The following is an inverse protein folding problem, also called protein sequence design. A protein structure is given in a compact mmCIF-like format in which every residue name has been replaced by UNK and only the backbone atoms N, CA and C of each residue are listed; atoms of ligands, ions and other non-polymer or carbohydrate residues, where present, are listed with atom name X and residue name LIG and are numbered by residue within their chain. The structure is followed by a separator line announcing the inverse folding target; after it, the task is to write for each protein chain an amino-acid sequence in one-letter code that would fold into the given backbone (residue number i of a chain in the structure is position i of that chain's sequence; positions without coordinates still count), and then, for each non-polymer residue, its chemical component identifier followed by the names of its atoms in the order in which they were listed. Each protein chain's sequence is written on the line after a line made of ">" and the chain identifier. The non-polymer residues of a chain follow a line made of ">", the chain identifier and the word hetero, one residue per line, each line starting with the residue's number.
data_IF_699224612893
#
_entry.id   IF_699224612893
#
_cell.length_a   1.000
_cell.length_b   1.000
_cell.length_c   1.000
_cell.angle_alpha   90.00
_cell.angle_beta   90.00
_cell.angle_gamma   90.00
#
_symmetry.space_group_name_H-M   'P 1'
#
loop_
_entity.id
_entity.type
_entity.pdbx_description
1 polymer ?
#
# COMPACT_ATOMS: atom_id res chain seq x y z
N UNK A 1 -41.75 -38.17 -8.64
CA UNK A 1 -41.43 -38.34 -9.93
C UNK A 1 -40.06 -38.42 -10.39
N UNK A 2 -39.13 -39.05 -10.39
CA UNK A 2 -37.57 -39.43 -10.65
C UNK A 2 -37.48 -38.31 -12.23
N UNK A 3 -36.57 -37.78 -12.08
CA UNK A 3 -36.18 -36.96 -13.05
C UNK A 3 -35.56 -37.51 -14.57
N UNK A 4 -35.97 -37.94 -15.91
CA UNK A 4 -35.40 -38.86 -16.58
C UNK A 4 -34.01 -38.67 -16.64
N UNK A 5 -33.30 -40.00 -17.14
CA UNK A 5 -31.57 -40.18 -17.51
C UNK A 5 -31.12 -38.57 -18.70
N UNK A 6 -30.99 -37.83 -18.35
CA UNK A 6 -30.48 -36.62 -18.84
C UNK A 6 -29.13 -37.22 -19.32
N UNK A 7 -28.93 -37.15 -20.57
CA UNK A 7 -27.55 -37.48 -20.99
C UNK A 7 -26.58 -36.97 -20.42
N UNK A 8 -25.24 -38.12 -19.81
CA UNK A 8 -24.54 -37.93 -18.98
C UNK A 8 -23.41 -36.93 -18.97
N UNK A 9 -23.71 -36.06 -20.38
CA UNK A 9 -22.84 -34.88 -21.31
C UNK A 9 -23.54 -33.67 -20.88
N UNK A 10 -24.50 -33.97 -20.45
CA UNK A 10 -25.06 -32.24 -20.23
C UNK A 10 -25.02 -32.19 -18.37
N UNK A 11 -24.84 -33.16 -17.51
CA UNK A 11 -24.59 -32.72 -16.21
C UNK A 11 -22.74 -32.80 -16.61
N UNK A 12 -21.85 -33.33 -16.77
CA UNK A 12 -20.56 -32.65 -17.16
C UNK A 12 -20.75 -31.68 -17.78
N UNK A 13 -21.28 -31.16 -18.54
CA UNK A 13 -21.01 -29.91 -18.86
C UNK A 13 -21.42 -28.91 -17.73
N UNK A 14 -22.62 -28.95 -17.27
CA UNK A 14 -23.04 -28.23 -15.96
C UNK A 14 -22.14 -28.45 -14.83
N UNK A 15 -21.66 -29.66 -14.39
CA UNK A 15 -20.49 -29.77 -13.89
C UNK A 15 -19.45 -28.47 -13.77
N UNK A 16 -18.83 -28.82 -15.04
CA UNK A 16 -17.23 -28.12 -15.50
C UNK A 16 -17.90 -26.83 -15.52
N UNK A 17 -19.11 -26.21 -16.09
CA UNK A 17 -19.32 -24.46 -16.24
C UNK A 17 -19.95 -23.84 -14.84
N UNK A 18 -19.97 -25.18 -13.72
CA UNK A 18 -20.08 -24.29 -12.52
C UNK A 18 -18.81 -24.79 -11.74
N UNK A 19 -17.98 -25.47 -11.86
CA UNK A 19 -16.38 -25.38 -11.79
C UNK A 19 -15.96 -24.52 -12.63
N UNK A 20 -15.76 -23.70 -13.62
CA UNK A 20 -15.69 -22.55 -14.47
C UNK A 20 -15.55 -21.64 -13.87
N UNK A 21 -16.88 -21.46 -13.40
CA UNK A 21 -18.00 -19.99 -12.61
C UNK A 21 -16.77 -20.13 -11.18
N UNK A 22 -16.57 -21.49 -10.63
CA UNK A 22 -16.09 -21.46 -9.16
C UNK A 22 -15.04 -20.71 -9.40
N UNK A 23 -14.17 -21.53 -9.88
CA UNK A 23 -12.67 -21.14 -10.88
C UNK A 23 -12.61 -19.49 -11.03
N UNK A 24 -13.42 -18.77 -11.63
CA UNK A 24 -13.41 -17.65 -12.24
C UNK A 24 -13.75 -16.49 -10.95
N UNK A 25 -14.59 -17.18 -9.89
CA UNK A 25 -14.39 -16.19 -8.37
C UNK A 25 -13.55 -16.40 -7.55
N UNK A 26 -12.83 -17.99 -7.65
CA UNK A 26 -11.75 -18.09 -6.82
C UNK A 26 -10.32 -17.46 -7.53
N UNK A 27 -10.14 -17.39 -8.63
CA UNK A 27 -9.29 -16.33 -9.69
C UNK A 27 -9.36 -15.18 -8.73
N UNK A 28 -10.43 -14.60 -8.87
CA UNK A 28 -10.48 -13.44 -8.48
C UNK A 28 -9.45 -13.20 -6.69
N UNK A 29 -8.30 -12.57 -6.69
CA UNK A 29 -7.20 -12.89 -6.04
C UNK A 29 -7.66 -13.07 -4.04
N UNK A 30 -7.46 -14.32 -3.91
CA UNK A 30 -8.05 -14.62 -2.93
C UNK A 30 -6.68 -13.60 -2.07
N UNK A 31 -8.11 -12.80 -0.90
CA UNK A 31 -7.58 -11.54 -0.23
C UNK A 31 -6.77 -11.35 0.84
N UNK A 32 -5.80 -12.83 0.85
CA UNK A 32 -4.59 -12.95 1.78
C UNK A 32 -3.71 -12.68 1.23
N UNK A 33 -3.47 -12.30 0.13
CA UNK A 33 -2.17 -11.71 -0.42
C UNK A 33 -2.22 -10.16 -0.89
N UNK A 34 -3.67 -9.67 -0.89
CA UNK A 34 -3.71 -8.19 -0.74
C UNK A 34 -3.51 -7.62 0.59
N UNK A 35 -3.82 -8.31 1.52
CA UNK A 35 -3.77 -7.67 2.71
C UNK A 35 -2.40 -7.91 3.14
N UNK A 36 -1.70 -8.86 3.04
CA UNK A 36 -0.19 -8.71 3.50
C UNK A 36 -0.15 -8.04 2.73
N UNK A 37 0.23 -7.33 1.24
CA UNK A 37 0.64 -6.13 0.31
C UNK A 37 0.82 -4.92 0.90
N UNK A 38 -0.70 -4.82 1.26
CA UNK A 38 -1.39 -3.41 2.40
C UNK A 38 -0.62 -3.46 3.06
N UNK A 39 -0.56 -4.05 4.23
CA UNK A 39 0.54 -4.14 5.15
C UNK A 39 2.20 -4.18 5.15
N UNK A 40 2.41 -4.65 4.06
CA UNK A 40 3.61 -4.10 4.16
C UNK A 40 4.19 -2.69 2.85
N UNK A 41 3.26 -2.54 2.55
CA UNK A 41 3.22 -0.75 1.88
C UNK A 41 3.47 -0.23 3.27
N UNK A 42 2.62 -0.15 4.31
CA UNK A 42 2.14 0.63 5.47
C UNK A 42 3.34 0.20 6.04
N UNK A 43 4.05 -0.47 6.60
CA UNK A 43 5.66 -0.89 7.32
C UNK A 43 6.40 -0.08 6.92
N UNK A 44 6.68 0.09 5.11
CA UNK A 44 7.17 0.88 4.42
C UNK A 44 7.26 2.32 4.40
N UNK A 45 6.08 2.53 4.30
CA UNK A 45 5.58 4.33 4.73
C UNK A 45 6.25 4.95 6.02
N UNK A 46 6.23 3.85 6.83
CA UNK A 46 6.41 4.07 8.82
C UNK A 46 8.13 4.09 8.48
N UNK A 47 8.59 3.16 7.88
CA UNK A 47 10.44 3.08 8.09
C UNK A 47 11.32 4.17 6.99
N UNK A 48 10.20 4.49 6.31
CA UNK A 48 10.96 5.84 5.56
C UNK A 48 10.85 7.20 6.13
N UNK A 49 9.64 7.38 7.30
CA UNK A 49 9.12 8.26 8.05
C UNK A 49 10.47 8.17 9.64
N UNK A 50 10.56 6.94 9.90
CA UNK A 50 11.44 6.59 10.95
C UNK A 50 12.68 6.93 10.26
N UNK A 51 13.26 6.22 9.45
CA UNK A 51 14.36 6.54 8.83
C UNK A 51 14.82 8.05 8.53
N UNK A 52 13.85 8.87 8.32
CA UNK A 52 14.46 10.50 7.94
C UNK A 52 14.98 11.06 9.51
N UNK A 53 13.52 10.62 10.67
CA UNK A 53 13.84 11.14 12.05
C UNK A 53 15.45 10.41 11.89
N UNK A 54 15.39 9.27 12.43
CA UNK A 54 17.16 8.30 12.66
C UNK A 54 18.18 9.22 11.97
N UNK A 55 18.28 9.81 10.41
CA UNK A 55 19.19 9.84 10.00
C UNK A 55 19.25 11.49 10.53
N UNK A 56 18.82 12.31 10.98
CA UNK A 56 18.14 13.64 11.74
C UNK A 56 18.97 13.40 13.13
N UNK A 57 18.53 12.36 13.92
CA UNK A 57 19.13 12.40 15.42
C UNK A 57 20.47 11.83 15.37
N UNK A 58 21.17 11.06 14.16
CA UNK A 58 21.91 10.57 13.74
C UNK A 58 23.16 11.86 13.68
N UNK A 59 22.58 12.35 12.47
CA UNK A 59 23.46 13.92 11.96
C UNK A 59 23.85 15.26 13.44
N UNK A 60 22.36 14.82 14.12
CA UNK A 60 22.48 16.48 15.00
C UNK A 60 23.17 15.85 16.30
N UNK A 61 23.62 14.78 16.65
CA UNK A 61 24.26 14.22 18.09
C UNK A 61 25.97 13.93 17.39
N UNK A 62 25.98 13.91 16.41
CA UNK A 62 27.41 14.03 15.99
C UNK A 62 27.81 15.52 16.02
N UNK A 63 27.13 16.30 15.31
CA UNK A 63 27.11 17.51 15.36
C UNK A 63 27.11 18.40 16.68
N UNK A 64 26.54 18.13 17.64
CA UNK A 64 26.95 18.69 18.97
C UNK A 64 27.94 18.17 19.93
N UNK A 65 28.72 16.63 19.08
CA UNK A 65 29.75 16.50 19.56
C UNK A 65 31.17 16.95 19.54
N UNK A 66 31.14 17.59 18.14
CA UNK A 66 32.13 18.28 17.59
C UNK A 66 32.27 19.96 17.82
N UNK A 67 30.89 20.55 17.82
CA UNK A 67 30.53 21.45 17.99
C UNK A 67 30.05 21.52 19.60
N UNK A 68 30.90 22.68 20.56
CA UNK A 68 30.16 22.90 21.85
C UNK A 68 28.96 23.71 22.04
N UNK A 69 28.33 23.54 20.94
CA UNK A 69 26.60 24.17 21.07
C UNK A 69 25.79 23.19 21.22
N UNK A 70 25.92 22.40 21.59
CA UNK A 70 25.05 21.40 22.24
C UNK A 70 23.71 22.23 23.22
N UNK A 71 22.40 21.66 22.87
CA UNK A 71 21.85 20.98 22.08
C UNK A 71 21.66 21.60 21.03
N UNK A 72 22.02 22.36 20.33
CA UNK A 72 21.49 23.17 18.93
C UNK A 72 21.92 22.34 17.82
N UNK A 73 22.66 21.48 17.63
CA UNK A 73 23.11 20.54 16.27
C UNK A 73 22.24 19.43 16.75
N UNK A 74 21.60 19.11 17.67
CA UNK A 74 20.11 18.02 18.00
C UNK A 74 18.96 18.36 17.52
N UNK A 75 18.51 20.20 18.50
CA UNK A 75 17.17 20.75 17.59
C UNK A 75 17.59 20.82 16.00
N UNK A 76 18.78 21.20 15.42
CA UNK A 76 18.77 21.39 13.79
C UNK A 76 18.48 20.30 13.28
N UNK A 77 19.05 19.13 13.96
CA UNK A 77 19.37 17.55 13.08
C UNK A 77 17.58 17.45 13.20
N UNK A 78 16.79 17.30 14.21
CA UNK A 78 15.51 16.88 14.19
C UNK A 78 15.43 17.72 13.56
N UNK A 79 14.92 19.04 13.13
CA UNK A 79 14.03 19.93 12.32
C UNK A 79 14.45 19.36 11.11
N UNK A 80 15.90 19.33 10.55
CA UNK A 80 16.13 18.69 9.21
C UNK A 80 15.55 17.75 8.37
N UNK A 81 15.70 16.55 9.83
CA UNK A 81 15.08 15.02 9.78
C UNK A 81 13.75 15.43 9.52
N UNK A 82 13.05 16.03 9.73
CA UNK A 82 11.54 16.20 9.68
C UNK A 82 11.38 16.64 8.24
N UNK A 83 11.97 17.96 8.31
CA UNK A 83 12.22 18.35 6.71
C UNK A 83 12.18 17.36 5.81
N UNK A 84 13.43 17.05 5.54
CA UNK A 84 13.62 16.03 4.91
C UNK A 84 12.61 15.01 4.59
N UNK A 85 11.90 14.37 5.51
CA UNK A 85 10.96 13.21 6.09
C UNK A 85 9.54 14.03 4.71
N UNK A 86 9.16 14.98 5.21
CA UNK A 86 8.20 15.71 4.46
C UNK A 86 8.80 15.78 2.94
N UNK A 87 9.49 16.26 2.86
CA UNK A 87 10.33 16.04 1.23
C UNK A 87 9.93 15.16 0.51
N UNK A 88 10.75 13.80 1.35
CA UNK A 88 10.25 12.04 0.89
C UNK A 88 9.20 11.98 0.31
N UNK A 89 8.33 12.50 1.43
CA UNK A 89 6.91 11.86 1.20
C UNK A 89 6.12 12.74 0.26
N UNK A 90 6.01 13.80 0.31
CA UNK A 90 5.79 14.79 -0.83
C UNK A 90 6.41 14.61 -2.40
N UNK A 91 7.43 14.03 -2.18
CA UNK A 91 8.30 13.61 -3.56
C UNK A 91 7.59 12.21 -4.09
N UNK A 92 7.33 11.19 -3.46
CA UNK A 92 6.39 9.82 -3.83
C UNK A 92 5.15 10.38 -3.94
N UNK A 93 4.62 11.43 -3.19
CA UNK A 93 2.95 11.87 -3.75
C UNK A 93 3.13 12.44 -5.18
N UNK A 94 4.37 13.00 -5.38
CA UNK A 94 4.31 13.69 -6.89
C UNK A 94 4.05 12.68 -7.83
N UNK A 95 5.50 11.95 -7.50
CA UNK A 95 5.75 10.86 -8.47
C UNK A 95 4.51 10.17 -8.95
N UNK A 96 3.59 9.64 -7.84
CA UNK A 96 2.30 9.28 -8.35
C UNK A 96 1.17 9.99 -9.27
N UNK A 97 1.15 11.35 -8.19
CA UNK A 97 0.42 12.30 -9.26
C UNK A 97 0.98 12.65 -10.51
N UNK A 98 1.99 12.74 -10.64
CA UNK A 98 2.45 12.68 -12.41
C UNK A 98 2.12 11.21 -13.33
N UNK A 99 2.32 9.88 -12.59
CA UNK A 99 1.95 8.98 -13.18
C UNK A 99 1.01 9.34 -13.92
N UNK A 100 -0.01 9.42 -12.98
CA UNK A 100 -1.95 9.39 -12.76
C UNK A 100 -1.98 10.58 -14.14
N UNK A 101 -1.35 11.89 -14.02
CA UNK A 101 -1.47 12.60 -15.22
C UNK A 101 -1.11 12.46 -16.68
N UNK A 102 0.03 11.20 -16.45
CA UNK A 102 0.10 10.61 -17.90
C UNK A 102 -0.72 9.76 -18.39
N UNK A 103 -0.91 8.84 -17.48
CA UNK A 103 -2.23 7.88 -18.19
C UNK A 103 -3.19 8.14 -18.03
N UNK A 104 -3.86 9.56 -18.04
CA UNK A 104 -4.98 10.27 -18.66
C UNK A 104 -6.32 10.06 -18.02
N UNK A 105 -6.36 8.90 -17.33
CA UNK A 105 -7.59 8.43 -16.67
C UNK A 105 -7.82 9.11 -15.22
N UNK A 106 -9.39 9.61 -15.24
CA UNK A 106 -9.46 10.37 -14.10
C UNK A 106 -9.22 9.67 -12.89
N UNK A 107 -8.85 9.70 -11.64
CA UNK A 107 -8.50 9.30 -10.19
C UNK A 107 -9.75 8.99 -9.72
N UNK A 108 -10.48 7.63 -10.43
CA UNK A 108 -11.43 7.13 -9.57
C UNK A 108 -11.91 7.48 -8.35
N UNK A 109 -12.10 8.00 -7.76
CA UNK A 109 -12.59 7.79 -5.92
C UNK A 109 -12.98 6.68 -5.72
N UNK A 110 -12.35 5.51 -5.04
CA UNK A 110 -13.07 4.86 -4.26
C UNK A 110 -14.00 5.18 -3.28
N UNK A 111 -15.04 4.33 -3.79
CA UNK A 111 -16.26 5.03 -2.98
C UNK A 111 -15.91 4.21 -1.28
N UNK A 112 -16.00 5.16 -0.78
CA UNK A 112 -16.69 5.02 0.63
C UNK A 112 -17.68 4.54 0.70
N UNK A 113 -17.79 2.78 1.25
CA UNK A 113 -18.82 2.09 1.67
C UNK A 113 -19.09 2.58 2.47
N UNK A 114 -20.28 3.77 3.00
CA UNK A 114 -20.94 3.74 4.25
C UNK A 114 -21.99 3.13 4.72
N UNK A 115 -21.27 1.71 4.45
CA UNK A 115 -21.54 0.79 5.42
C UNK A 115 -21.28 0.99 6.93
N UNK A 116 -21.66 1.76 8.03
CA UNK A 116 -21.72 1.65 9.17
C UNK A 116 -23.92 2.18 9.24
N UNK A 117 -24.38 1.25 9.37
CA UNK A 117 -25.78 1.21 9.80
C UNK A 117 -25.76 0.44 11.35
#
# INVERSE_FOLDING_TARGET
>A
MAKPPEPREEALKRLNERAAALDARTQRPTTAHAGEQAVSQAYRIIAELLGGVLVGLAVGFVADRFLPTAPWGMIVGVLLGFALSIWMARRTANRLMAMAKKSGEPIQSVPFDDDEE
#
